data_IF_914173573578
#
_entry.id   IF_914173573578
#
_cell.length_a   1.000
_cell.length_b   1.000
_cell.length_c   1.000
_cell.angle_alpha   90.00
_cell.angle_beta   90.00
_cell.angle_gamma   90.00
#
_symmetry.space_group_name_H-M   'P 1'
#
loop_
_entity.id
_entity.type
_entity.pdbx_description
1 polymer ?
#
# COMPACT_ATOMS: atom_id res chain seq x y z
N UNK A 1 -4.38 13.33 0.89
CA UNK A 1 -3.07 13.29 0.59
C UNK A 1 -2.69 12.01 -0.28
N UNK A 2 -2.22 11.88 -0.78
CA UNK A 2 -1.69 10.75 -1.92
C UNK A 2 -0.54 10.27 -1.34
N UNK A 3 -0.11 9.58 -1.28
CA UNK A 3 1.55 9.26 -1.03
C UNK A 3 1.47 7.96 -2.05
N UNK A 4 2.80 7.77 -2.78
CA UNK A 4 3.70 6.93 -3.59
C UNK A 4 4.87 6.78 -3.28
N UNK A 5 4.90 4.88 -3.12
CA UNK A 5 6.14 4.09 -3.23
C UNK A 5 6.18 3.29 -3.94
N UNK A 6 7.25 2.70 -4.95
CA UNK A 6 7.39 2.14 -6.03
C UNK A 6 8.93 1.17 -5.76
N UNK A 7 8.52 -0.15 -6.02
CA UNK A 7 9.55 -1.15 -6.16
C UNK A 7 10.65 -0.65 -7.17
N UNK A 8 11.73 -1.00 -7.42
CA UNK A 8 13.02 -1.00 -8.08
C UNK A 8 12.99 -0.88 -9.34
N UNK A 9 12.03 -2.14 -9.59
CA UNK A 9 11.58 -2.41 -11.06
C UNK A 9 10.36 -1.31 -11.30
N UNK A 10 9.86 -0.89 -10.26
CA UNK A 10 8.92 0.38 -10.90
C UNK A 10 7.46 -0.50 -11.22
N UNK A 11 7.42 -1.88 -11.12
CA UNK A 11 6.42 -2.48 -11.50
C UNK A 11 5.20 -2.87 -10.23
N UNK A 12 5.14 -2.26 -8.87
CA UNK A 12 4.77 -2.03 -7.48
C UNK A 12 4.46 -0.89 -7.23
N UNK A 13 3.07 -0.47 -6.55
CA UNK A 13 2.85 0.72 -6.62
C UNK A 13 1.88 0.94 -5.22
N UNK A 14 2.42 1.65 -3.99
CA UNK A 14 1.30 1.85 -2.86
C UNK A 14 0.34 3.26 -3.68
N UNK A 15 -0.76 3.08 -3.08
CA UNK A 15 -2.00 3.95 -3.57
C UNK A 15 -2.24 4.34 -2.11
N UNK A 16 -2.39 5.34 -1.83
CA UNK A 16 -3.37 6.02 -0.55
C UNK A 16 -4.01 6.87 -0.47
N UNK A 17 -5.99 6.01 -1.22
CA UNK A 17 -6.24 7.48 -0.50
C UNK A 17 -7.43 7.69 -0.02
N UNK A 18 -7.18 8.76 0.69
CA UNK A 18 -8.05 9.63 1.43
C UNK A 18 -9.44 10.30 1.60
N UNK A 19 -10.09 9.21 2.21
CA UNK A 19 -11.98 9.31 2.07
C UNK A 19 -12.16 8.13 3.06
N UNK A 20 -12.98 8.57 4.50
CA UNK A 20 -13.88 8.25 4.70
C UNK A 20 -13.98 6.78 5.83
N UNK A 21 -12.67 5.88 5.10
CA UNK A 21 -12.31 4.85 6.48
C UNK A 21 -10.96 4.38 5.30
N UNK A 22 -9.69 4.40 6.75
CA UNK A 22 -8.19 4.50 6.33
C UNK A 22 -8.11 3.85 5.70
N UNK A 23 -8.11 3.48 4.91
CA UNK A 23 -7.57 1.83 3.61
C UNK A 23 -6.02 2.32 2.98
N UNK A 24 -4.92 1.62 3.29
CA UNK A 24 -3.95 1.63 1.90
C UNK A 24 -4.97 0.75 1.44
N UNK A 25 -4.69 0.94 0.23
CA UNK A 25 -4.36 -0.46 -0.86
C UNK A 25 -2.88 -0.48 -1.84
N UNK A 26 -2.55 -1.52 -1.89
CA UNK A 26 -0.86 -1.86 -2.04
C UNK A 26 -1.51 -2.41 -3.77
N UNK A 27 -1.26 -1.82 -4.95
CA UNK A 27 -1.29 -2.16 -6.35
C UNK A 27 -0.28 -2.52 -7.17
N UNK A 28 -0.11 -3.30 -8.54
CA UNK A 28 0.89 -3.05 -9.05
C UNK A 28 -0.13 -2.78 -10.66
N UNK A 29 0.78 -2.38 -11.66
CA UNK A 29 0.95 -2.08 -12.67
C UNK A 29 0.67 -3.65 -13.48
N UNK A 30 -0.45 -3.77 -14.43
CA UNK A 30 -0.24 -5.32 -15.08
C UNK A 30 -0.53 -4.61 -16.58
N UNK A 31 0.67 -5.24 -17.30
CA UNK A 31 0.05 -5.16 -18.92
C UNK A 31 -0.95 -6.14 -19.68
N UNK A 32 -1.67 -5.96 -20.17
CA UNK A 32 -2.20 -6.75 -21.02
C UNK A 32 -2.55 -6.05 -22.40
N UNK A 33 -2.58 -7.57 -23.31
CA UNK A 33 -2.81 -7.22 -24.46
C UNK A 33 -4.36 -7.17 -24.67
N UNK A 34 -4.82 -6.33 -25.70
CA UNK A 34 -6.29 -6.39 -26.02
C UNK A 34 -6.25 -6.53 -27.79
N UNK A 35 -7.34 -7.32 -27.98
CA UNK A 35 -7.99 -7.25 -29.38
C UNK A 35 -8.47 -6.19 -30.12
N UNK A 36 -9.30 -5.50 -29.27
CA UNK A 36 -10.45 -4.27 -28.94
C UNK A 36 -9.85 -2.63 -29.12
N UNK A 37 -8.71 -2.18 -28.95
CA UNK A 37 -7.69 -1.45 -29.53
C UNK A 37 -8.52 -0.39 -28.93
N UNK A 38 -9.66 -0.25 -27.56
CA UNK A 38 -10.18 0.86 -26.99
C UNK A 38 -9.50 0.96 -25.78
N UNK A 39 -8.94 2.13 -25.14
CA UNK A 39 -8.13 2.40 -24.71
C UNK A 39 -6.55 1.77 -24.57
N UNK A 40 -5.99 1.50 -25.28
CA UNK A 40 -4.59 1.13 -25.63
C UNK A 40 -3.54 1.67 -25.70
N UNK A 41 -2.23 2.03 -25.90
CA UNK A 41 -1.17 2.58 -26.30
C UNK A 41 -0.71 2.43 -27.29
N UNK A 42 -0.29 2.76 -28.24
CA UNK A 42 0.68 2.67 -29.40
C UNK A 42 0.26 1.42 -30.12
N UNK A 43 1.04 0.69 -29.46
CA UNK A 43 1.38 -0.97 -29.42
C UNK A 43 0.55 -1.69 -29.37
N UNK A 44 -0.59 -1.22 -28.49
CA UNK A 44 -1.90 -2.06 -28.48
C UNK A 44 -1.83 -2.66 -27.04
N UNK A 45 -1.23 -2.64 -26.15
CA UNK A 45 -1.14 -2.70 -24.35
C UNK A 45 -2.01 -1.55 -24.04
N UNK A 46 -2.87 -2.52 -22.69
CA UNK A 46 -3.79 -1.61 -22.24
C UNK A 46 -2.67 -1.96 -20.51
N UNK A 47 -2.86 -1.23 -19.82
CA UNK A 47 -2.47 -1.18 -18.17
C UNK A 47 -3.52 -1.11 -17.70
N UNK A 48 -3.47 -1.86 -16.48
CA UNK A 48 -4.56 -1.57 -15.41
C UNK A 48 -3.76 -2.00 -13.99
N UNK A 49 -4.32 -1.10 -13.06
CA UNK A 49 -3.76 -1.56 -11.52
C UNK A 49 -4.71 -2.68 -10.54
N UNK A 50 -3.63 -3.39 -10.53
CA UNK A 50 -4.48 -4.84 -10.06
C UNK A 50 -3.96 -4.87 -8.43
N UNK A 51 -4.65 -5.26 -7.59
CA UNK A 51 -4.30 -5.25 -6.23
C UNK A 51 -3.39 -6.19 -6.02
N UNK A 52 -2.18 -6.15 -5.04
CA UNK A 52 -1.11 -7.10 -5.03
C UNK A 52 -1.41 -8.14 -3.30
N UNK A 53 -2.36 -7.82 -3.10
CA UNK A 53 -3.05 -8.87 -1.61
C UNK A 53 -4.62 -8.93 -1.49
N UNK A 54 -4.90 -9.66 -0.68
CA UNK A 54 -6.43 -9.27 0.26
C UNK A 54 -6.32 -8.56 0.98
N UNK A 55 -6.98 -7.33 1.05
CA UNK A 55 -7.06 -6.57 2.42
C UNK A 55 -7.18 -4.95 2.54
N UNK A 56 -6.70 -4.51 3.37
CA UNK A 56 -6.76 -3.14 3.74
C UNK A 56 -5.44 -3.11 4.81
N UNK A 57 -4.36 -2.64 4.34
CA UNK A 57 -3.67 -1.97 5.66
C UNK A 57 -3.94 -0.65 5.81
N UNK A 58 -4.26 -1.19 7.65
CA UNK A 58 -4.86 0.04 8.31
C UNK A 58 -3.86 0.72 8.98
N UNK A 59 -3.63 2.27 8.40
CA UNK A 59 -3.33 3.22 9.65
C UNK A 59 -4.08 2.79 10.68
N UNK A 60 -3.44 3.72 11.73
CA UNK A 60 -3.51 3.30 12.74
C UNK A 60 -3.65 4.40 13.91
N UNK A 61 -5.20 5.00 14.11
CA UNK A 61 -4.99 6.26 15.05
C UNK A 61 -6.58 6.49 15.02
N UNK A 62 -7.27 7.48 15.89
CA UNK A 62 -8.59 7.77 15.78
C UNK A 62 -8.65 9.17 15.37
N UNK A 63 -8.66 9.48 13.79
CA UNK A 63 -8.87 10.56 13.27
C UNK A 63 -7.08 11.12 12.38
N UNK A 64 -7.28 11.56 11.39
CA UNK A 64 -6.42 12.25 10.55
C UNK A 64 -5.09 11.25 10.82
N UNK A 65 -4.88 10.52 9.75
CA UNK A 65 -3.71 9.96 8.90
C UNK A 65 -2.69 11.29 8.10
N UNK A 66 -3.31 12.30 8.61
CA UNK A 66 -2.30 13.80 7.98
C UNK A 66 -0.91 13.73 7.52
N UNK A 67 0.09 12.65 8.47
CA UNK A 67 0.86 12.70 8.70
C UNK A 67 1.97 11.51 8.71
N UNK A 68 1.52 10.43 8.04
CA UNK A 68 2.08 9.55 8.14
C UNK A 68 2.57 8.75 6.86
N UNK A 69 4.12 8.19 6.84
CA UNK A 69 4.50 8.09 5.77
C UNK A 69 5.14 6.22 5.17
N UNK A 70 4.72 6.01 4.06
CA UNK A 70 4.60 4.34 3.58
C UNK A 70 6.48 4.50 2.82
N UNK A 71 6.70 3.29 3.33
CA UNK A 71 7.88 2.72 2.40
C UNK A 71 7.26 0.62 1.76
N UNK A 72 8.44 0.77 0.68
CA UNK A 72 7.94 -0.43 -0.20
C UNK A 72 9.16 -1.07 0.10
N UNK A 73 9.62 -2.84 0.19
CA UNK A 73 10.97 -2.97 -0.22
C UNK A 73 10.83 -3.24 -1.71
N UNK A 74 12.37 -3.54 -2.34
CA UNK A 74 12.34 -3.29 -3.78
C UNK A 74 11.78 -4.43 -4.08
N UNK A 75 11.22 -5.56 -3.72
CA UNK A 75 10.55 -6.99 -4.07
C UNK A 75 8.88 -6.67 -3.91
N UNK A 76 8.75 -5.74 -3.61
CA UNK A 76 7.64 -5.38 -3.25
C UNK A 76 6.39 -6.61 -2.29
N UNK A 77 7.42 -7.50 -1.76
CA UNK A 77 6.63 -7.90 -0.65
C UNK A 77 6.74 -7.76 0.88
N UNK A 78 7.36 -6.76 1.36
CA UNK A 78 7.11 -5.73 2.83
C UNK A 78 6.76 -4.68 2.53
N UNK A 79 5.66 -3.97 3.52
CA UNK A 79 5.77 -2.41 3.80
C UNK A 79 5.95 -2.24 4.91
N UNK A 80 6.37 -1.09 5.36
CA UNK A 80 6.00 -0.15 6.32
C UNK A 80 5.54 1.24 5.70
N UNK A 81 4.09 1.32 7.46
CA UNK A 81 3.93 1.95 7.57
C UNK A 81 3.71 2.96 8.83
N UNK A 82 4.08 4.10 8.74
CA UNK A 82 4.02 4.95 10.00
C UNK A 82 2.91 5.94 10.24
N UNK A 83 2.53 6.61 11.25
CA UNK A 83 2.33 7.82 11.51
C UNK A 83 3.34 8.00 12.70
N UNK A 84 3.29 9.51 12.94
CA UNK A 84 4.15 10.47 13.89
C UNK A 84 3.36 10.84 14.88
N UNK A 85 2.10 11.13 14.57
CA UNK A 85 1.34 11.62 15.75
C UNK A 85 -0.01 10.89 16.22
N UNK A 86 0.65 9.41 15.73
CA UNK A 86 -0.08 8.11 16.54
C UNK A 86 -0.25 8.42 18.41
N UNK A 87 -1.09 8.69 18.63
CA UNK A 87 -1.79 8.63 20.33
C UNK A 87 -1.61 6.94 20.35
N UNK A 88 -0.87 6.41 21.30
CA UNK A 88 -0.92 4.72 21.71
C UNK A 88 -0.49 4.94 23.44
N UNK A 89 -0.50 3.45 23.76
CA UNK A 89 -0.19 3.32 24.87
C UNK A 89 1.05 3.95 25.77
N UNK A 90 1.98 4.13 24.23
CA UNK A 90 3.30 4.94 24.94
C UNK A 90 3.09 6.61 25.51
N UNK A 91 1.74 7.02 25.22
CA UNK A 91 1.57 8.36 25.16
C UNK A 91 1.18 9.45 24.15
N UNK A 92 0.90 10.62 24.25
CA UNK A 92 0.21 11.47 23.17
C UNK A 92 1.09 11.44 22.21
N UNK A 93 0.83 11.42 21.00
CA UNK A 93 1.95 11.57 19.56
C UNK A 93 3.20 10.55 19.78
N UNK A 94 3.11 9.60 20.65
CA UNK A 94 4.18 8.85 20.41
C UNK A 94 4.69 8.03 19.15
N UNK A 95 3.83 7.93 18.60
CA UNK A 95 4.17 7.88 16.90
C UNK A 95 4.00 6.26 16.90
N UNK A 96 3.98 5.82 15.85
CA UNK A 96 4.15 4.17 15.85
C UNK A 96 4.85 3.99 13.86
N UNK A 97 4.95 2.88 14.14
CA UNK A 97 5.48 2.13 12.75
C UNK A 97 5.10 1.00 12.59
N UNK A 98 4.45 -0.11 11.67
CA UNK A 98 4.22 -1.57 11.30
C UNK A 98 4.44 -1.83 10.06
N UNK A 99 5.38 -2.96 10.41
CA UNK A 99 5.74 -3.42 8.98
C UNK A 99 4.56 -4.83 8.97
N UNK A 100 4.61 -4.92 7.41
CA UNK A 100 3.42 -6.06 6.91
C UNK A 100 4.32 -6.67 5.74
N UNK A 101 4.43 -8.02 6.12
CA UNK A 101 4.68 -9.07 4.88
C UNK A 101 3.68 -9.66 3.81
N UNK A 102 3.78 -9.33 2.64
CA UNK A 102 2.71 -10.44 2.14
C UNK A 102 2.97 -12.06 2.08
N UNK A 103 2.08 -12.43 2.53
CA UNK A 103 1.73 -14.47 2.12
C UNK A 103 1.72 -14.22 0.73
N UNK A 104 2.79 -14.79 -0.11
CA UNK A 104 2.51 -15.24 -1.47
C UNK A 104 1.34 -16.08 -1.93
N UNK A 105 1.24 -17.02 -0.61
CA UNK A 105 0.64 -18.16 -0.96
C UNK A 105 -0.86 -17.66 -0.77
N UNK A 106 -1.18 -17.07 0.22
CA UNK A 106 -2.56 -16.87 0.74
C UNK A 106 -2.87 -15.46 0.35
N UNK A 107 -2.02 -14.35 -0.60
CA UNK A 107 -1.96 -13.23 -0.66
C UNK A 107 -2.71 -12.14 0.62
N UNK A 108 -2.45 -12.63 1.88
CA UNK A 108 -2.35 -11.72 2.76
C UNK A 108 -1.56 -10.99 3.28
N UNK A 109 -1.61 -9.92 4.02
CA UNK A 109 -0.88 -9.29 4.81
C UNK A 109 -0.44 -9.79 6.09
N UNK A 110 0.59 -10.07 6.72
CA UNK A 110 0.66 -10.16 7.79
C UNK A 110 1.62 -9.27 8.35
N UNK A 111 1.22 -8.24 9.97
CA UNK A 111 1.85 -7.65 10.04
C UNK A 111 3.26 -8.15 11.05
N UNK A 112 4.63 -7.68 11.40
CA UNK A 112 5.62 -8.67 11.80
C UNK A 112 5.93 -8.10 13.10
N UNK A 113 5.53 -6.69 13.51
CA UNK A 113 6.25 -6.04 14.73
C UNK A 113 4.70 -5.72 15.09
N UNK A 114 4.38 -6.75 16.17
CA UNK A 114 3.47 -6.45 17.48
C UNK A 114 2.19 -7.25 17.48
N UNK A 115 2.41 -8.33 17.77
CA UNK A 115 1.61 -8.69 18.74
C UNK A 115 1.57 -7.94 19.78
N UNK A 116 0.04 -7.04 20.23
CA UNK A 116 0.23 -7.03 21.21
C UNK A 116 -1.75 -6.64 21.45
#
# INVERSE_FOLDING_TARGET
FIDVAASEDGEVFIVRTSGGQYSTRIVRLVERLTEDGAGVDTDGHRYDWVPVGNGVIHSIGNGTISSGFIALSADGSTVAVSDYMNDNDSGKSAGLVRVYRLNPATREWTQLNGGN
#
